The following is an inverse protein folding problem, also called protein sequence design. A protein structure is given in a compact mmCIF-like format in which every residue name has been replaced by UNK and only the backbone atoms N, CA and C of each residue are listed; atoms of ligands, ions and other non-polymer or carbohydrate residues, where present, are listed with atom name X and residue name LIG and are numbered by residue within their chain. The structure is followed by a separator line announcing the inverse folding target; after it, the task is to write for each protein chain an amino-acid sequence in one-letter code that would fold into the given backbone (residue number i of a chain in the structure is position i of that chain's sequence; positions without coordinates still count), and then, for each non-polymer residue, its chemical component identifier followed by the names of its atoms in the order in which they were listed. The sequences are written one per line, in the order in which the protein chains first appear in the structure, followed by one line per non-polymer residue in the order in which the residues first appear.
data_IF_568582675572
#
_entry.id   IF_568582675572
#
_cell.length_a   1.000
_cell.length_b   1.000
_cell.length_c   1.000
_cell.angle_alpha   90.00
_cell.angle_beta   90.00
_cell.angle_gamma   90.00
#
_symmetry.space_group_name_H-M   'P 1'
#
loop_
_entity.id
_entity.type
_entity.pdbx_description
1 polymer ?
#
# COMPACT_ATOMS: atom_id res chain seq x y z
N UNK A 1 -15.92 -22.70 40.66
CA UNK A 1 -15.52 -23.29 39.41
C UNK A 1 -15.28 -22.06 38.03
N UNK A 2 -14.64 -21.29 37.68
CA UNK A 2 -15.10 -20.25 37.03
C UNK A 2 -14.39 -20.65 34.88
N UNK A 3 -15.51 -20.89 34.84
CA UNK A 3 -15.02 -21.53 33.32
C UNK A 3 -14.24 -20.00 32.79
N UNK A 4 -13.29 -20.07 32.38
CA UNK A 4 -12.49 -19.03 31.23
C UNK A 4 -13.25 -19.20 29.80
N UNK A 5 -14.16 -18.95 29.68
CA UNK A 5 -14.23 -19.01 28.27
C UNK A 5 -12.67 -18.26 27.15
N UNK A 6 -12.20 -19.27 26.40
CA UNK A 6 -11.11 -18.59 25.64
C UNK A 6 -11.76 -18.16 24.66
N UNK A 7 -11.20 -16.94 24.47
CA UNK A 7 -11.88 -16.37 23.18
C UNK A 7 -10.60 -16.72 22.41
N UNK A 8 -11.38 -17.37 21.30
CA UNK A 8 -10.63 -17.91 20.41
C UNK A 8 -10.30 -15.97 19.47
N UNK A 9 -9.07 -15.32 19.65
CA UNK A 9 -8.76 -14.79 18.97
C UNK A 9 -8.52 -15.18 17.20
N UNK A 10 -9.78 -13.81 17.11
CA UNK A 10 -9.40 -14.45 14.90
C UNK A 10 -8.37 -13.91 14.65
N UNK A 11 -7.20 -15.49 14.20
CA UNK A 11 -5.73 -15.19 13.46
C UNK A 11 -5.92 -14.00 12.76
N UNK A 12 -6.19 -12.75 12.53
CA UNK A 12 -5.31 -11.60 11.37
C UNK A 12 -4.74 -12.54 10.55
N UNK A 13 -5.22 -12.87 9.29
CA UNK A 13 -4.79 -13.88 8.41
C UNK A 13 -4.24 -12.72 7.60
N UNK A 14 -2.80 -12.71 7.66
CA UNK A 14 -1.29 -12.51 7.76
C UNK A 14 -1.82 -11.80 5.70
N UNK A 15 -2.04 -10.69 5.24
CA UNK A 15 -1.88 -9.98 4.02
C UNK A 15 -0.94 -10.98 3.39
N UNK A 16 -1.52 -11.76 2.42
CA UNK A 16 -0.62 -11.95 0.89
C UNK A 16 0.89 -11.19 0.70
N UNK A 17 2.19 -11.79 0.59
CA UNK A 17 3.15 -10.90 0.34
C UNK A 17 3.02 -10.18 -0.79
N UNK A 18 2.37 -10.47 -1.80
CA UNK A 18 2.64 -9.46 -3.09
C UNK A 18 1.80 -8.10 -2.75
N UNK A 19 0.53 -8.35 -1.62
CA UNK A 19 -0.24 -6.83 -1.31
C UNK A 19 0.83 -6.17 0.27
N UNK A 20 1.59 -6.81 0.78
CA UNK A 20 2.21 -6.54 1.75
C UNK A 20 3.43 -5.61 1.33
N UNK A 21 4.01 -6.30 -0.09
CA UNK A 21 5.37 -5.66 -0.87
C UNK A 21 4.94 -4.33 -1.40
N UNK A 22 3.54 -4.25 -2.30
CA UNK A 22 2.87 -3.34 -2.88
C UNK A 22 2.56 -2.27 -1.76
N UNK A 23 2.13 -2.55 -0.56
CA UNK A 23 1.59 -1.01 0.14
C UNK A 23 2.64 -0.80 0.85
N UNK A 24 4.14 -1.36 1.06
CA UNK A 24 5.19 -0.94 1.74
C UNK A 24 5.93 0.03 0.42
N UNK A 25 5.67 0.20 -0.82
CA UNK A 25 6.56 0.54 -2.13
C UNK A 25 5.39 1.60 -2.01
N UNK A 26 4.21 1.50 -1.95
CA UNK A 26 3.22 2.38 -2.32
C UNK A 26 3.06 3.31 -1.46
N UNK A 27 3.04 3.33 -0.21
CA UNK A 27 3.57 4.56 0.99
C UNK A 27 4.82 5.16 0.42
N UNK A 28 6.08 4.15 0.14
CA UNK A 28 7.13 4.97 -0.20
C UNK A 28 6.72 6.35 -1.13
N UNK A 29 6.19 5.66 -2.89
CA UNK A 29 5.34 6.64 -3.58
C UNK A 29 4.79 8.02 -3.05
N UNK A 30 3.69 7.01 -2.20
CA UNK A 30 3.23 8.42 -1.80
C UNK A 30 3.56 9.73 -0.93
N UNK A 31 4.67 8.92 -0.15
CA UNK A 31 5.48 9.94 0.96
C UNK A 31 6.76 10.55 -0.23
N UNK A 32 7.12 10.62 -1.45
CA UNK A 32 7.88 11.67 -2.47
C UNK A 32 6.83 12.09 -2.95
N UNK A 33 5.75 11.61 -3.43
CA UNK A 33 4.68 12.33 -4.03
C UNK A 33 3.95 13.65 -3.12
N UNK A 34 4.17 13.35 -1.91
CA UNK A 34 3.68 14.71 -0.70
C UNK A 34 4.47 15.49 -0.51
N UNK A 35 5.66 15.37 -1.16
CA UNK A 35 6.69 15.78 -0.55
C UNK A 35 7.15 17.53 -1.86
N UNK A 36 7.04 18.90 -1.13
CA UNK A 36 7.54 19.82 -2.14
C UNK A 36 8.97 20.37 -1.78
N UNK A 37 9.58 20.70 -2.35
CA UNK A 37 11.24 22.01 -2.00
C UNK A 37 11.21 23.10 -3.12
N UNK A 38 11.70 23.79 -3.06
CA UNK A 38 12.06 24.80 -3.72
C UNK A 38 13.43 24.93 -4.06
N UNK A 39 14.16 24.03 -2.88
CA UNK A 39 15.41 23.65 -3.13
C UNK A 39 16.43 22.64 -4.24
N UNK A 40 17.06 22.89 -5.67
CA UNK A 40 16.97 22.29 -6.53
C UNK A 40 17.69 21.20 -6.20
N UNK A 41 18.65 20.68 -5.20
CA UNK A 41 18.70 19.29 -4.80
C UNK A 41 17.75 18.47 -4.53
N UNK A 42 17.09 19.13 -3.43
CA UNK A 42 16.53 17.88 -2.91
C UNK A 42 14.87 18.15 -3.72
N UNK A 43 14.70 18.97 -4.61
CA UNK A 43 13.52 18.46 -5.73
C UNK A 43 14.26 17.71 -6.74
N UNK A 44 14.98 17.29 -7.26
CA UNK A 44 15.45 16.31 -7.82
C UNK A 44 15.49 14.77 -7.20
N UNK A 45 15.90 14.62 -5.75
CA UNK A 45 15.88 13.66 -5.23
C UNK A 45 14.30 13.37 -4.88
N UNK A 46 12.90 13.96 -4.70
CA UNK A 46 12.13 13.67 -5.14
C UNK A 46 11.38 13.21 -6.80
N UNK A 47 11.74 13.73 -7.34
CA UNK A 47 11.45 13.08 -8.38
C UNK A 47 12.11 12.15 -8.91
N UNK A 48 13.19 11.54 -8.31
CA UNK A 48 14.11 10.24 -8.71
C UNK A 48 13.19 9.86 -7.74
N UNK A 49 13.09 9.57 -6.34
CA UNK A 49 12.65 9.09 -5.44
C UNK A 49 11.33 8.29 -5.92
N UNK A 50 9.95 9.62 -6.18
CA UNK A 50 8.93 9.35 -6.51
C UNK A 50 8.89 8.35 -7.95
N UNK A 51 9.87 8.77 -9.39
CA UNK A 51 10.19 7.69 -10.06
C UNK A 51 10.13 6.16 -9.94
N UNK A 52 11.19 6.28 -9.19
CA UNK A 52 11.72 4.91 -8.65
C UNK A 52 10.37 3.70 -7.41
N UNK A 53 10.02 4.67 -6.96
CA UNK A 53 8.89 4.18 -6.03
C UNK A 53 7.43 4.13 -6.46
N UNK A 54 7.01 5.11 -7.76
CA UNK A 54 5.88 4.66 -8.16
C UNK A 54 5.57 4.19 -9.50
N UNK A 55 6.74 4.37 -10.43
CA UNK A 55 6.44 3.98 -11.74
C UNK A 55 6.12 2.21 -11.67
N UNK A 56 4.52 2.22 -12.42
CA UNK A 56 4.20 0.81 -12.37
C UNK A 56 3.09 0.83 -11.32
N UNK A 57 3.15 1.49 -10.03
CA UNK A 57 2.14 1.28 -8.94
C UNK A 57 0.92 1.06 -9.58
N UNK A 58 0.56 1.81 -10.07
CA UNK A 58 -1.29 2.13 -10.46
C UNK A 58 -1.68 0.78 -11.44
N UNK A 59 -0.76 0.07 -12.11
CA UNK A 59 -1.17 -0.92 -12.74
C UNK A 59 -1.19 -2.20 -12.12
N UNK A 60 0.24 -2.17 -11.02
CA UNK A 60 0.15 -3.30 -10.19
C UNK A 60 -1.33 -3.18 -9.21
N UNK A 61 -1.93 -1.83 -8.65
CA UNK A 61 -2.76 -1.96 -7.61
C UNK A 61 -4.29 -2.67 -8.48
N UNK A 62 -4.05 -1.92 -9.79
CA UNK A 62 -5.52 -2.42 -10.68
C UNK A 62 -5.12 -3.83 -10.56
N UNK A 63 -4.33 -4.82 -10.68
CA UNK A 63 -3.98 -6.34 -10.75
C UNK A 63 -4.43 -6.59 -9.87
N UNK A 64 -4.03 -6.51 -8.71
CA UNK A 64 -4.01 -6.83 -7.46
C UNK A 64 -5.80 -6.81 -6.72
N UNK A 65 -6.08 -5.78 -6.99
CA UNK A 65 -7.66 -5.03 -7.09
C UNK A 65 -8.45 -6.43 -7.33
N UNK A 66 -8.19 -6.97 -9.11
CA UNK A 66 -8.71 -7.99 -9.64
C UNK A 66 -8.34 -9.29 -9.13
N UNK A 67 -7.05 -9.40 -8.83
CA UNK A 67 -6.64 -10.74 -7.86
C UNK A 67 -7.77 -11.38 -6.96
N UNK A 68 -7.45 -10.37 -6.14
CA UNK A 68 -8.16 -10.14 -4.58
C UNK A 68 -9.25 -9.65 -4.31
N UNK A 69 -10.34 -9.55 -5.91
CA UNK A 69 -11.83 -8.73 -5.52
C UNK A 69 -12.50 -9.80 -4.55
N UNK A 70 -12.15 -11.12 -3.94
CA UNK A 70 -13.06 -11.41 -3.23
C UNK A 70 -12.52 -11.71 -2.30
N UNK A 71 -11.76 -11.24 -1.91
CA UNK A 71 -11.16 -11.23 -0.55
C UNK A 71 -11.26 -10.47 0.48
N UNK A 72 -11.97 -10.04 1.76
CA UNK A 72 -12.19 -8.80 2.11
C UNK A 72 -11.12 -7.83 2.80
N UNK A 73 -10.43 -8.74 3.71
CA UNK A 73 -9.00 -8.30 4.05
C UNK A 73 -8.50 -7.25 3.28
N UNK A 74 -7.68 -8.30 2.03
CA UNK A 74 -7.19 -7.28 0.92
C UNK A 74 -7.67 -5.93 0.03
N UNK A 75 -8.98 -6.14 0.07
CA UNK A 75 -10.16 -5.19 -0.19
C UNK A 75 -9.58 -3.94 0.19
N UNK A 76 -9.79 -4.05 1.77
CA UNK A 76 -9.77 -2.88 2.90
C UNK A 76 -8.42 -2.70 2.89
N UNK A 77 -7.37 -3.47 2.80
CA UNK A 77 -5.93 -2.54 2.55
C UNK A 77 -5.91 -1.98 1.63
N UNK A 78 -6.43 -2.53 0.43
CA UNK A 78 -6.02 -1.92 -0.63
C UNK A 78 -7.45 -0.58 -1.08
N UNK A 79 -7.97 -0.09 0.02
CA UNK A 79 -9.25 0.78 -0.27
C UNK A 79 -8.46 2.34 -0.44
N UNK A 80 -7.45 2.68 0.18
CA UNK A 80 -7.46 4.19 0.61
C UNK A 80 -6.24 4.49 -0.85
N UNK A 81 -5.78 3.60 -1.43
CA UNK A 81 -4.72 3.60 -2.77
C UNK A 81 -5.50 3.82 -3.81
N UNK A 82 -5.14 5.41 -4.23
CA UNK A 82 -5.71 6.18 -5.15
C UNK A 82 -5.07 5.90 -6.25
N UNK A 83 -5.57 6.05 -8.20
CA UNK A 83 -4.52 6.17 -9.07
C UNK A 83 -4.35 7.40 -8.97
N UNK A 84 -3.12 7.45 -9.87
CA UNK A 84 -3.18 9.13 -10.16
C UNK A 84 -3.67 8.99 -11.54
N UNK A 85 -4.39 9.91 -11.74
CA UNK A 85 -4.46 10.47 -13.23
C UNK A 85 -3.62 11.50 -13.90
N UNK A 86 -2.73 10.61 -14.84
CA UNK A 86 -1.54 11.63 -15.54
C UNK A 86 -2.27 12.41 -16.66
#
# INVERSE_FOLDING_TARGET
MIVFAFALAASASALPPAVTRFIERRQGCDHWRGEYSEDPVRRRQIEAGAKKECTGSDRELDRLRKLYRRNPAVRDALKDFEKVEL
#
